data_IF_516782205994
#
_entry.id   IF_516782205994
#
_cell.length_a   1.000
_cell.length_b   1.000
_cell.length_c   1.000
_cell.angle_alpha   90.00
_cell.angle_beta   90.00
_cell.angle_gamma   90.00
#
_symmetry.space_group_name_H-M   'P 1'
#
loop_
_entity.id
_entity.type
_entity.pdbx_description
1 polymer ?
#
# COMPACT_ATOMS: atom_id res chain seq x y z
N UNK A 1 3.97 -7.43 6.33
CA UNK A 1 4.24 -8.58 6.82
C UNK A 1 4.33 -9.60 6.21
N UNK A 2 5.63 -10.90 6.07
CA UNK A 2 5.86 -12.07 4.98
C UNK A 2 5.39 -13.10 6.02
N UNK A 3 5.41 -13.89 6.28
CA UNK A 3 5.32 -15.54 6.24
C UNK A 3 6.50 -16.11 6.12
N UNK A 4 6.92 -17.35 6.64
CA UNK A 4 7.99 -17.94 6.30
C UNK A 4 6.76 -18.90 4.94
N UNK A 5 7.52 -19.47 4.24
CA UNK A 5 7.64 -20.58 3.21
C UNK A 5 6.56 -21.40 3.49
N UNK A 6 5.15 -21.43 3.10
CA UNK A 6 4.73 -22.03 3.34
C UNK A 6 4.76 -23.81 2.87
N UNK A 7 4.18 -25.00 2.91
CA UNK A 7 4.55 -26.34 2.32
C UNK A 7 3.67 -25.76 0.72
N UNK A 8 4.31 -26.28 -0.08
CA UNK A 8 3.25 -26.57 -1.63
C UNK A 8 1.80 -26.59 -1.80
N UNK A 9 1.15 -27.66 -0.72
CA UNK A 9 -0.50 -27.93 -0.89
C UNK A 9 -0.92 -27.18 -0.21
N UNK A 10 -0.52 -26.42 1.24
CA UNK A 10 -0.72 -25.40 1.42
C UNK A 10 -1.33 -23.82 0.81
N UNK A 11 -0.41 -23.47 0.68
CA UNK A 11 0.65 -21.93 -0.62
C UNK A 11 -0.16 -22.16 -1.75
N UNK A 12 -0.63 -23.40 -2.35
CA UNK A 12 -1.49 -23.48 -3.73
C UNK A 12 -2.98 -23.02 -3.12
N UNK A 13 -3.32 -23.53 -2.42
CA UNK A 13 -4.89 -23.00 -1.97
C UNK A 13 -4.96 -21.22 -1.59
N UNK A 14 -3.79 -20.68 -1.61
CA UNK A 14 -3.71 -19.33 -1.20
C UNK A 14 -3.67 -18.81 -2.91
N UNK A 15 -4.72 -17.95 -3.25
CA UNK A 15 -4.54 -17.32 -4.82
C UNK A 15 -4.06 -18.07 -5.44
N UNK A 16 -4.19 -18.92 -6.22
CA UNK A 16 -3.78 -20.20 -6.86
C UNK A 16 -3.42 -19.81 -8.39
N UNK A 17 -3.89 -18.79 -8.76
CA UNK A 17 -3.85 -17.96 -9.93
C UNK A 17 -2.90 -16.40 -9.48
N UNK A 18 -1.68 -17.04 -8.77
CA UNK A 18 -0.40 -15.77 -8.21
C UNK A 18 -1.14 -14.54 -8.36
N UNK A 19 -2.74 -14.21 -7.93
CA UNK A 19 -3.05 -12.48 -8.30
C UNK A 19 -2.93 -12.20 -6.79
N UNK A 20 -2.89 -10.53 -6.71
CA UNK A 20 -3.31 -9.85 -5.50
C UNK A 20 -5.04 -10.00 -5.32
N UNK A 21 -5.22 -9.65 -3.60
CA UNK A 21 -6.81 -9.49 -2.98
C UNK A 21 -6.13 -8.31 -2.13
N UNK A 22 -7.54 -8.11 -2.06
CA UNK A 22 -7.72 -6.74 -0.75
C UNK A 22 -9.01 -6.79 -0.08
N UNK A 23 -9.40 -6.67 0.50
CA UNK A 23 -10.56 -6.30 1.15
C UNK A 23 -11.69 -4.62 1.02
N UNK A 24 -12.52 -4.28 1.21
CA UNK A 24 -13.40 -3.14 0.77
C UNK A 24 -12.89 -2.59 2.43
N UNK A 25 -12.56 -2.27 3.40
CA UNK A 25 -12.69 -2.13 4.49
C UNK A 25 -11.98 -0.56 4.69
N UNK A 26 -12.48 0.26 5.44
CA UNK A 26 -11.90 1.59 5.26
C UNK A 26 -10.43 1.29 4.92
N UNK A 27 -9.83 0.50 6.31
CA UNK A 27 -8.56 0.12 6.60
C UNK A 27 -8.03 -1.18 6.13
N UNK A 28 -8.13 -1.15 4.64
CA UNK A 28 -7.87 -2.91 3.66
C UNK A 28 -7.04 -3.43 4.43
N UNK A 29 -6.89 -4.73 4.27
CA UNK A 29 -6.37 -5.76 4.21
C UNK A 29 -5.79 -6.11 2.73
N UNK A 30 -4.34 -6.00 2.65
CA UNK A 30 -4.30 -6.37 1.11
C UNK A 30 -3.49 -8.03 1.64
N UNK A 31 -3.42 -9.27 0.51
CA UNK A 31 -3.15 -10.25 0.88
C UNK A 31 -2.44 -10.96 -0.28
N UNK A 32 -1.53 -11.41 -0.76
CA UNK A 32 -0.57 -11.69 -1.60
C UNK A 32 0.12 -12.90 -1.62
N UNK A 33 0.72 -13.77 -2.18
CA UNK A 33 1.38 -15.08 -2.12
C UNK A 33 2.51 -14.37 -3.10
N UNK A 34 4.05 -14.78 -2.89
CA UNK A 34 5.02 -14.75 -3.85
C UNK A 34 5.65 -16.05 -4.31
N UNK A 35 6.76 -15.72 -5.11
CA UNK A 35 6.97 -17.03 -5.62
C UNK A 35 7.24 -18.11 -5.00
N UNK A 36 8.46 -17.69 -3.56
CA UNK A 36 8.80 -18.72 -2.73
C UNK A 36 7.24 -19.29 -1.83
N UNK A 37 6.11 -18.94 -2.18
CA UNK A 37 5.07 -19.53 -1.28
C UNK A 37 4.89 -18.63 -0.02
N UNK A 38 5.58 -17.76 -0.19
CA UNK A 38 4.49 -17.16 1.42
C UNK A 38 3.91 -16.48 1.16
N UNK A 39 3.06 -15.93 2.09
CA UNK A 39 1.92 -15.34 2.52
C UNK A 39 2.12 -13.89 3.06
N UNK A 40 1.75 -13.22 2.29
CA UNK A 40 2.05 -11.74 2.24
C UNK A 40 0.51 -11.13 3.17
N UNK A 41 0.83 -10.37 4.06
CA UNK A 41 -0.32 -9.38 4.59
C UNK A 41 0.34 -8.17 4.81
N UNK A 42 -0.76 -7.02 3.87
CA UNK A 42 -0.34 -5.69 4.34
C UNK A 42 -1.63 -4.67 4.36
N UNK A 43 -1.38 -3.85 5.28
CA UNK A 43 -2.24 -2.82 5.66
C UNK A 43 -2.26 -1.33 5.27
N UNK A 44 -2.77 -0.21 5.88
CA UNK A 44 -2.35 1.11 6.18
C UNK A 44 -2.16 0.80 7.75
N UNK A 45 -1.08 2.34 7.67
CA UNK A 45 -0.38 2.53 9.09
C UNK A 45 0.84 2.29 9.05
N UNK A 46 1.53 3.23 10.05
CA UNK A 46 3.27 2.91 10.45
C UNK A 46 3.53 1.48 11.21
N UNK A 47 4.01 1.15 10.30
CA UNK A 47 4.58 -0.60 11.14
C UNK A 47 5.73 0.08 11.96
N UNK A 48 6.58 0.53 11.20
CA UNK A 48 7.94 1.20 12.37
C UNK A 48 8.19 1.72 13.61
N UNK A 49 6.57 2.26 14.05
CA UNK A 49 6.30 2.64 14.92
C UNK A 49 5.75 1.54 15.82
N UNK A 50 5.67 0.36 15.84
CA UNK A 50 4.54 -0.42 15.92
C UNK A 50 5.93 -1.64 16.81
N UNK A 51 5.60 -2.00 18.08
CA UNK A 51 6.13 -3.22 18.49
C UNK A 51 6.04 -4.57 17.43
N UNK A 52 7.00 -5.77 17.53
CA UNK A 52 6.66 -6.63 16.55
C UNK A 52 5.52 -7.59 16.84
N UNK A 53 5.57 -7.52 18.33
CA UNK A 53 4.47 -8.45 18.95
C UNK A 53 2.63 -8.15 18.26
N UNK A 54 2.71 -6.28 17.57
CA UNK A 54 1.43 -5.61 17.62
C UNK A 54 0.91 -6.48 16.10
N UNK A 55 2.00 -5.70 15.93
CA UNK A 55 2.25 -6.48 14.20
C UNK A 55 1.75 -7.49 13.94
N UNK A 56 2.51 -8.80 14.59
CA UNK A 56 2.50 -10.32 14.53
C UNK A 56 0.69 -10.84 14.91
N UNK A 57 0.33 -10.32 15.75
CA UNK A 57 -0.97 -10.35 16.35
C UNK A 57 -1.86 -10.34 15.37
N UNK A 58 -1.94 -8.77 14.91
CA UNK A 58 -2.47 -8.28 13.87
C UNK A 58 -2.79 -8.97 12.10
N UNK A 59 -1.65 -9.45 12.12
CA UNK A 59 -1.48 -10.58 11.03
C UNK A 59 -2.10 -11.90 11.50
N UNK A 60 -1.77 -12.62 12.42
CA UNK A 60 -2.71 -13.48 12.87
C UNK A 60 -3.94 -13.72 13.09
N UNK A 61 -4.59 -12.02 13.12
CA UNK A 61 -6.21 -11.86 13.20
C UNK A 61 -6.45 -12.32 11.77
N UNK A 62 -5.68 -11.11 10.55
CA UNK A 62 -6.08 -11.32 9.66
C UNK A 62 -6.24 -12.64 8.40
N UNK A 63 -4.96 -13.32 8.58
CA UNK A 63 -4.84 -14.97 8.42
C UNK A 63 -5.93 -15.81 8.96
N UNK A 64 -6.29 -15.75 10.23
CA UNK A 64 -7.23 -16.43 11.08
C UNK A 64 -8.32 -16.07 9.95
N UNK A 65 -8.99 -14.75 9.86
CA UNK A 65 -10.31 -14.40 9.05
C UNK A 65 -10.27 -15.07 7.89
N UNK A 66 -8.96 -15.07 6.97
CA UNK A 66 -9.05 -15.64 5.12
C UNK A 66 -8.79 -16.96 5.24
N UNK A 67 -8.00 -17.35 6.29
CA UNK A 67 -7.07 -18.15 5.99
C UNK A 67 -7.10 -19.70 7.36
N UNK A 68 -8.13 -19.60 7.49
CA UNK A 68 -8.85 -20.67 9.21
C UNK A 68 -7.80 -21.75 9.12
N UNK A 69 -7.52 -22.65 8.15
CA UNK A 69 -7.43 -23.80 7.67
C UNK A 69 -5.73 -23.67 8.37
N UNK A 70 -5.46 -22.25 7.68
CA UNK A 70 -3.81 -22.49 7.89
C UNK A 70 -3.27 -22.35 9.47
N UNK A 71 -2.29 -23.49 9.88
CA UNK A 71 -1.91 -23.60 11.23
C UNK A 71 -0.62 -23.51 11.43
N UNK A 72 -0.51 -22.63 12.81
CA UNK A 72 1.63 -22.38 12.72
C UNK A 72 1.79 -21.73 11.80
N UNK A 73 1.67 -20.69 11.38
CA UNK A 73 1.69 -19.59 10.57
C UNK A 73 3.22 -18.58 11.57
N UNK A 74 4.21 -18.76 11.02
CA UNK A 74 5.53 -18.31 11.31
C UNK A 74 5.74 -16.72 10.70
N UNK A 75 5.27 -15.95 11.33
CA UNK A 75 5.96 -14.29 10.48
C UNK A 75 7.22 -14.42 10.49
N UNK A 76 8.42 -13.55 8.96
CA UNK A 76 9.63 -14.13 9.16
C UNK A 76 9.80 -12.33 8.83
N UNK A 77 9.27 -11.67 8.35
CA UNK A 77 9.62 -9.93 7.66
C UNK A 77 8.35 -9.17 8.24
N UNK A 78 8.88 -7.96 8.65
CA UNK A 78 8.21 -7.02 8.95
C UNK A 78 8.56 -5.90 8.55
N UNK A 79 7.52 -5.09 6.97
CA UNK A 79 8.61 -3.80 6.26
C UNK A 79 7.24 -2.64 6.56
N UNK A 80 7.69 -0.74 6.69
CA UNK A 80 6.68 -0.20 5.61
C UNK A 80 7.19 1.02 4.93
N UNK A 81 6.29 1.35 4.57
CA UNK A 81 6.74 2.47 3.47
C UNK A 81 5.59 3.52 3.57
N UNK A 82 6.05 4.68 2.93
CA UNK A 82 5.28 5.77 3.00
C UNK A 82 4.52 6.21 1.66
N UNK A 83 3.04 6.24 1.93
CA UNK A 83 2.26 6.70 0.85
C UNK A 83 1.65 8.12 0.47
N UNK A 84 1.94 9.05 -0.41
CA UNK A 84 1.95 9.90 -0.63
C UNK A 84 0.56 10.10 -0.80
N UNK A 85 -0.57 10.20 0.46
CA UNK A 85 -1.89 10.71 0.16
C UNK A 85 -2.46 12.11 -0.24
N UNK A 86 -2.99 12.52 -1.34
CA UNK A 86 -4.00 13.50 -1.88
C UNK A 86 -5.26 14.16 -1.25
N UNK A 87 -5.78 15.09 -0.75
CA UNK A 87 -6.97 14.98 -0.16
C UNK A 87 -8.29 14.56 -1.34
N UNK A 88 -7.90 14.71 -2.35
CA UNK A 88 -9.15 14.25 -3.55
C UNK A 88 -8.47 12.98 -3.91
N UNK A 89 -7.86 11.75 -3.93
CA UNK A 89 -7.45 10.91 -4.15
C UNK A 89 -6.85 11.27 -5.54
N UNK A 90 -6.67 12.33 -6.18
CA UNK A 90 -6.19 12.39 -7.14
C UNK A 90 -4.44 12.45 -7.29
N UNK A 91 -3.90 12.08 -8.26
CA UNK A 91 -2.20 12.22 -8.48
C UNK A 91 -2.06 13.65 -9.11
N UNK A 92 -0.82 14.07 -9.06
CA UNK A 92 -0.48 15.28 -9.77
C UNK A 92 0.55 14.91 -10.63
N UNK A 93 1.06 16.01 -11.32
CA UNK A 93 1.83 16.01 -12.27
C UNK A 93 2.51 17.39 -12.39
N UNK A 94 4.02 17.30 -12.21
CA UNK A 94 4.18 18.56 -11.82
C UNK A 94 5.79 18.51 -12.78
N UNK A 95 6.48 20.30 -13.27
CA UNK A 95 7.20 20.51 -14.07
C UNK A 95 7.93 21.57 -12.90
N UNK A 96 8.55 21.15 -12.17
CA UNK A 96 9.68 21.98 -11.51
C UNK A 96 10.77 22.74 -12.03
N UNK A 97 11.06 22.22 -13.12
CA UNK A 97 11.91 23.39 -13.71
C UNK A 97 11.92 22.42 -15.18
N UNK A 98 12.19 23.59 -16.18
CA UNK A 98 12.37 22.89 -17.67
C UNK A 98 13.37 21.43 -17.79
N UNK A 99 12.21 20.74 -18.34
CA UNK A 99 12.67 19.30 -18.87
C UNK A 99 12.98 18.31 -17.32
N UNK A 100 12.49 18.70 -16.12
CA UNK A 100 12.11 17.84 -14.72
C UNK A 100 11.05 17.43 -14.83
N UNK A 101 10.04 16.23 -15.18
CA UNK A 101 8.86 16.20 -14.85
C UNK A 101 8.78 15.36 -13.72
N UNK A 102 7.91 15.68 -12.40
CA UNK A 102 7.27 14.65 -11.37
C UNK A 102 5.98 14.81 -11.39
N UNK A 103 5.79 13.24 -10.47
CA UNK A 103 4.27 12.94 -10.52
C UNK A 103 4.18 12.40 -8.67
N UNK A 104 3.43 12.59 -8.21
CA UNK A 104 2.93 12.40 -6.65
C UNK A 104 1.19 12.32 -6.74
N UNK A 105 1.48 11.68 -5.46
CA UNK A 105 -0.31 11.71 -5.06
C UNK A 105 -0.76 10.07 -5.89
N UNK A 106 -0.07 8.94 -5.87
CA UNK A 106 -0.55 7.61 -6.67
C UNK A 106 -1.48 7.50 -5.38
N UNK A 107 -1.57 7.51 -4.08
CA UNK A 107 -2.92 7.18 -3.20
C UNK A 107 -2.78 5.63 -3.31
N UNK A 108 -1.11 5.36 -2.95
CA UNK A 108 -1.71 3.51 -3.08
C UNK A 108 -1.86 3.19 -4.19
N UNK A 109 -1.93 3.44 -5.64
CA UNK A 109 -2.15 3.01 -6.86
C UNK A 109 -0.95 3.04 -7.38
N UNK A 110 0.27 3.13 -7.83
CA UNK A 110 1.60 4.03 -8.19
C UNK A 110 2.26 2.62 -9.02
N UNK A 111 1.89 1.35 -8.85
CA UNK A 111 2.37 0.28 -9.87
C UNK A 111 2.10 0.47 -11.01
N UNK A 112 1.04 0.26 -11.36
CA UNK A 112 0.26 0.45 -12.90
C UNK A 112 0.05 1.77 -13.60
N UNK A 113 0.18 2.16 -12.43
CA UNK A 113 -0.34 4.14 -12.60
C UNK A 113 0.84 4.66 -13.28
N UNK A 114 2.15 4.33 -12.33
CA UNK A 114 2.92 4.67 -12.47
C UNK A 114 3.97 4.01 -13.95
N UNK A 115 3.78 3.56 -14.52
CA UNK A 115 4.23 2.55 -15.70
C UNK A 115 3.30 3.46 -16.88
N UNK A 116 2.60 3.95 -16.33
CA UNK A 116 1.32 4.67 -17.67
C UNK A 116 2.16 5.97 -17.74
N UNK A 117 2.30 7.01 -16.53
CA UNK A 117 2.78 7.89 -16.58
C UNK A 117 4.25 8.32 -16.94
N UNK A 118 4.65 7.57 -16.49
CA UNK A 118 6.35 6.91 -16.94
C UNK A 118 6.41 7.11 -18.42
N UNK A 119 5.54 6.17 -18.78
CA UNK A 119 5.66 6.48 -20.60
C UNK A 119 5.46 7.83 -20.81
N UNK A 120 4.27 8.07 -20.93
CA UNK A 120 3.78 9.52 -21.28
C UNK A 120 4.72 10.37 -20.53
N UNK A 121 5.41 10.47 -19.61
CA UNK A 121 6.36 11.60 -19.29
C UNK A 121 7.89 11.36 -20.66
N UNK A 122 8.33 10.07 -20.78
CA UNK A 122 9.16 9.71 -21.81
C UNK A 122 9.04 9.99 -22.86
N UNK A 123 7.26 10.24 -23.53
CA UNK A 123 7.05 10.59 -24.70
C UNK A 123 6.95 12.02 -24.92
N UNK A 124 6.38 12.56 -23.27
CA UNK A 124 6.74 14.51 -23.82
C UNK A 124 8.08 14.86 -23.42
N UNK A 125 9.03 14.44 -22.96
CA UNK A 125 10.20 14.71 -22.90
C UNK A 125 11.06 14.34 -24.41
N UNK A 126 10.84 13.49 -24.76
CA UNK A 126 11.63 13.03 -26.18
C UNK A 126 11.01 13.67 -27.45
N UNK A 127 9.30 14.15 -27.20
CA UNK A 127 8.88 14.92 -28.58
C UNK A 127 7.84 16.10 -28.70
N UNK A 128 8.40 16.27 -26.75
CA UNK A 128 7.58 18.11 -26.36
C UNK A 128 6.01 17.83 -26.99
N UNK A 129 5.26 16.43 -26.69
CA UNK A 129 4.03 16.52 -26.87
C UNK A 129 3.30 16.59 -25.51
N UNK A 130 2.90 17.96 -25.07
CA UNK A 130 2.08 17.70 -24.06
C UNK A 130 0.77 17.17 -23.57
N UNK A 131 0.43 16.94 -25.03
CA UNK A 131 -0.72 16.04 -24.82
C UNK A 131 -0.69 14.73 -25.07
N UNK A 132 0.40 13.93 -25.10
CA UNK A 132 0.60 12.93 -24.27
C UNK A 132 0.55 12.89 -22.80
N UNK A 133 0.25 13.55 -22.10
CA UNK A 133 -0.35 13.47 -20.70
C UNK A 133 -1.41 12.75 -20.58
N UNK A 134 -1.27 12.32 -19.21
CA UNK A 134 -2.36 11.39 -18.65
C UNK A 134 -3.54 12.79 -18.67
N UNK A 135 -2.93 14.25 -17.79
CA UNK A 135 -3.50 14.86 -16.91
C UNK A 135 -2.57 16.48 -17.13
N UNK A 136 -3.13 17.33 -16.87
CA UNK A 136 -2.34 18.62 -17.07
C UNK A 136 -1.48 19.20 -16.04
N UNK A 137 -0.20 19.85 -16.19
CA UNK A 137 0.64 20.00 -15.05
C UNK A 137 -0.45 20.82 -13.93
N UNK A 138 0.30 20.29 -12.61
CA UNK A 138 -0.53 21.01 -11.52
C UNK A 138 0.60 22.48 -10.90
N UNK A 139 0.05 23.32 -10.50
CA UNK A 139 0.92 24.67 -10.22
C UNK A 139 1.34 24.04 -8.97
N UNK A 140 2.27 24.16 -8.55
CA UNK A 140 3.28 23.72 -6.87
C UNK A 140 2.92 24.40 -6.24
N UNK A 141 2.33 24.25 -5.16
CA UNK A 141 1.61 24.68 -3.88
C UNK A 141 2.99 24.08 -3.08
N UNK A 142 2.92 24.99 -1.78
CA UNK A 142 3.70 23.69 -0.71
C UNK A 142 2.47 24.06 -0.11
N UNK A 143 2.47 23.02 0.85
CA UNK A 143 0.83 22.20 1.56
C UNK A 143 1.49 22.15 3.20
N UNK A 144 0.67 23.07 3.76
CA UNK A 144 0.70 23.57 5.20
C UNK A 144 0.27 22.70 5.73
N UNK A 145 0.80 22.09 7.21
CA UNK A 145 0.13 21.43 7.98
C UNK A 145 0.18 20.00 7.64
N UNK A 146 0.99 19.14 7.04
CA UNK A 146 1.24 18.00 6.63
C UNK A 146 1.67 16.81 7.31
N UNK A 147 2.55 17.24 8.26
CA UNK A 147 2.83 16.82 9.68
C UNK A 147 1.79 16.63 10.79
N UNK A 148 1.39 17.31 11.05
CA UNK A 148 -0.20 16.72 12.03
C UNK A 148 -1.08 16.04 11.17
N UNK A 149 -1.44 16.42 9.97
CA UNK A 149 -2.41 15.25 8.86
C UNK A 149 -1.57 13.90 8.82
N UNK A 150 -0.39 13.74 9.08
CA UNK A 150 0.18 12.65 9.31
C UNK A 150 0.03 12.00 9.80
N UNK A 151 0.55 12.65 11.73
CA UNK A 151 0.16 11.91 12.80
C UNK A 151 -1.32 11.47 13.41
N UNK A 152 -2.57 12.76 12.52
CA UNK A 152 -3.92 12.05 12.52
C UNK A 152 -4.14 10.66 12.10
N UNK A 153 -3.44 11.06 11.00
CA UNK A 153 -3.54 9.59 10.08
C UNK A 153 -3.22 8.24 10.93
N UNK A 154 -2.23 8.71 11.28
CA UNK A 154 -1.22 7.33 12.19
C UNK A 154 -1.83 6.92 13.06
N UNK A 155 -2.72 7.91 13.99
CA UNK A 155 -3.26 7.69 15.08
C UNK A 155 -4.40 6.73 15.18
N UNK A 156 -5.43 7.69 13.21
CA UNK A 156 -6.12 6.67 13.30
C UNK A 156 -6.49 5.30 12.79
N UNK A 157 -5.15 4.95 12.25
CA UNK A 157 -4.47 3.59 11.81
C UNK A 157 -4.78 2.89 13.26
N UNK A 158 -4.13 3.35 14.02
CA UNK A 158 -3.24 2.78 15.24
C UNK A 158 -5.17 2.35 16.38
N UNK A 159 -5.69 3.29 16.59
CA UNK A 159 -6.86 3.15 16.90
C UNK A 159 -7.61 2.45 16.26
N UNK A 160 -7.76 1.97 15.02
CA UNK A 160 -8.49 1.14 13.95
C UNK A 160 -8.24 -0.84 14.17
N UNK A 161 -6.73 -0.37 14.55
CA UNK A 161 -5.87 -1.46 14.39
C UNK A 161 -6.10 -2.15 16.21
N UNK A 162 -6.28 -1.77 17.00
CA UNK A 162 -6.58 -1.63 18.40
C UNK A 162 -8.06 -1.79 18.71
N UNK A 163 -9.24 -1.06 18.05
CA UNK A 163 -10.25 -1.70 17.95
C UNK A 163 -10.95 -3.02 17.16
N UNK A 164 -10.21 -3.20 16.40
CA UNK A 164 -10.00 -4.48 15.84
C UNK A 164 -9.70 -6.18 16.72
N UNK A 165 -8.43 -5.53 17.58
CA UNK A 165 -7.57 -6.09 18.27
C UNK A 165 -9.26 -6.31 19.56
N UNK A 166 -9.56 -5.71 19.97
CA UNK A 166 -10.98 -5.82 20.89
C UNK A 166 -12.36 -6.19 20.18
N UNK A 167 -11.78 -6.50 19.43
CA UNK A 167 -13.76 -6.98 18.64
C UNK A 167 -14.64 -5.63 18.52
N UNK A 168 -14.20 -4.64 18.34
CA UNK A 168 -15.59 -3.80 18.62
C UNK A 168 -15.51 -2.74 17.25
N UNK A 169 -14.51 -3.28 16.37
CA UNK A 169 -14.71 -2.91 14.68
C UNK A 169 -14.41 -4.27 14.10
N UNK A 170 -15.34 -4.58 13.00
CA UNK A 170 -15.25 -5.52 12.12
C UNK A 170 -14.29 -5.48 11.07
#
# INVERSE_FOLDING_TARGET
>A
VASKPLTDATAERILPGGQGSWDTRQVLSSIRRDADGRLLLGSLGNGNQKPAWFLKAWADRVQQHYFPYLKGVEWECTWTGCIAFTPDHLMRLFEPAPGLVAVTGYNGRGVTTGSVVGKAFADYLCNGDAKALPIPFAPMRPLSGTGLRSCLYEAGFSLYHAGQCLRIVI
#
